data_IF_029156984557
#
_entry.id   IF_029156984557
#
_cell.length_a   1.000
_cell.length_b   1.000
_cell.length_c   1.000
_cell.angle_alpha   90.00
_cell.angle_beta   90.00
_cell.angle_gamma   90.00
#
_symmetry.space_group_name_H-M   'P 1'
#
loop_
_entity.id
_entity.type
_entity.pdbx_description
1 polymer ?
#
# COMPACT_ATOMS: atom_id res chain seq x y z
N UNK A 1 15.83 -13.26 -12.45
CA UNK A 1 15.48 -13.40 -11.19
C UNK A 1 14.35 -13.67 -11.78
N UNK A 2 14.30 -15.22 -11.00
CA UNK A 2 12.81 -15.93 -10.80
C UNK A 2 12.24 -16.00 -9.59
N UNK A 3 11.96 -15.22 -8.86
CA UNK A 3 11.37 -15.07 -7.40
C UNK A 3 10.60 -14.44 -7.31
N UNK A 4 9.45 -15.65 -6.99
CA UNK A 4 8.12 -15.80 -6.84
C UNK A 4 8.08 -16.00 -5.29
N UNK A 5 7.01 -15.85 -4.70
CA UNK A 5 6.00 -16.32 -3.37
C UNK A 5 6.72 -14.68 -2.61
N UNK A 6 6.88 -13.76 -2.70
CA UNK A 6 7.13 -12.65 -1.98
C UNK A 6 5.72 -12.07 -1.41
N UNK A 7 6.29 -11.72 -0.03
CA UNK A 7 4.99 -11.05 0.79
C UNK A 7 5.11 -9.66 0.60
N UNK A 8 3.75 -8.92 0.19
CA UNK A 8 3.39 -7.93 0.07
C UNK A 8 2.25 -6.95 0.94
N UNK A 9 2.48 -5.68 1.14
CA UNK A 9 1.69 -4.57 1.93
C UNK A 9 0.33 -4.79 0.36
N UNK A 10 -0.69 -4.60 0.46
CA UNK A 10 -1.91 -3.92 -0.21
C UNK A 10 -3.13 -3.62 0.12
N UNK A 11 -3.14 -2.46 -0.13
CA UNK A 11 -4.60 -2.01 0.28
C UNK A 11 -5.82 -2.86 -0.48
N UNK A 12 -6.80 -3.64 0.30
CA UNK A 12 -7.99 -4.28 -0.02
C UNK A 12 -9.16 -3.51 -0.46
N UNK A 13 -9.47 -2.41 0.43
CA UNK A 13 -10.81 -1.89 0.44
C UNK A 13 -11.09 -0.99 -0.98
N UNK A 14 -9.70 -0.85 -2.23
CA UNK A 14 -10.11 -0.13 -3.52
C UNK A 14 -11.15 -0.60 -4.20
N UNK A 15 -11.85 0.31 -5.15
CA UNK A 15 -12.73 -0.18 -5.71
C UNK A 15 -12.25 -1.22 -6.81
N UNK A 16 -12.65 -2.27 -7.32
CA UNK A 16 -11.71 -3.32 -8.45
C UNK A 16 -12.00 -1.92 -9.69
N UNK A 17 -10.59 -2.29 -10.20
CA UNK A 17 -10.65 -2.03 -11.42
C UNK A 17 -10.26 -2.67 -12.75
N UNK A 18 -10.58 -2.22 -13.96
CA UNK A 18 -10.19 -3.13 -15.40
C UNK A 18 -9.18 -2.90 -15.60
N UNK A 19 -8.23 -3.39 -15.74
CA UNK A 19 -6.98 -3.27 -16.81
C UNK A 19 -6.82 -4.19 -17.52
N UNK A 20 -6.65 -3.58 -18.85
CA UNK A 20 -6.65 -4.30 -20.03
C UNK A 20 -7.49 -5.41 -20.01
N UNK A 21 -8.48 -5.52 -19.59
CA UNK A 21 -9.57 -6.35 -19.22
C UNK A 21 -9.53 -7.50 -18.47
N UNK A 22 -8.59 -7.71 -17.77
CA UNK A 22 -8.39 -8.45 -16.23
C UNK A 22 -9.14 -7.28 -14.97
N UNK A 23 -10.16 -7.88 -14.19
CA UNK A 23 -10.52 -6.98 -13.13
C UNK A 23 -9.35 -7.42 -11.87
N UNK A 24 -8.40 -6.25 -11.65
CA UNK A 24 -7.83 -6.31 -10.40
C UNK A 24 -8.55 -6.06 -9.18
N UNK A 25 -8.56 -6.41 -8.26
CA UNK A 25 -8.67 -6.11 -7.10
C UNK A 25 -8.23 -5.75 -5.52
N UNK A 26 -6.58 -5.97 -5.80
CA UNK A 26 -5.88 -4.97 -5.02
C UNK A 26 -4.72 -4.25 -5.88
N UNK A 27 -4.07 -3.51 -4.75
CA UNK A 27 -2.83 -2.71 -5.30
C UNK A 27 -1.85 -3.15 -4.45
N UNK A 28 -0.56 -3.58 -5.06
CA UNK A 28 0.51 -3.08 -4.51
C UNK A 28 1.35 -2.24 -3.86
N UNK A 29 1.50 -2.17 -2.85
CA UNK A 29 2.27 -0.80 -2.21
C UNK A 29 3.65 -1.02 -2.54
N UNK A 30 4.36 -0.06 -3.40
CA UNK A 30 5.57 0.19 -3.64
C UNK A 30 6.22 1.45 -3.60
N UNK A 31 7.15 2.25 -2.96
CA UNK A 31 7.85 3.30 -3.00
C UNK A 31 8.82 3.31 -4.19
N UNK A 32 8.64 4.73 -5.12
CA UNK A 32 9.27 4.92 -6.36
C UNK A 32 10.03 5.96 -5.55
N UNK A 33 11.25 6.26 -6.94
CA UNK A 33 12.02 7.53 -6.54
C UNK A 33 11.21 8.58 -7.15
N UNK A 34 12.11 9.96 -7.13
CA UNK A 34 10.92 11.12 -7.50
C UNK A 34 10.84 11.38 -9.08
N UNK A 35 11.75 10.85 -10.26
CA UNK A 35 11.73 10.40 -11.12
C UNK A 35 10.42 9.49 -11.54
N UNK A 36 9.89 8.45 -10.81
CA UNK A 36 9.06 7.30 -11.00
C UNK A 36 9.84 6.41 -12.11
N UNK A 37 11.29 5.84 -11.95
CA UNK A 37 11.98 5.41 -12.48
C UNK A 37 12.66 4.15 -12.14
N UNK A 38 12.43 3.82 -10.66
CA UNK A 38 12.84 3.14 -10.11
C UNK A 38 11.86 3.01 -8.83
N UNK A 39 11.34 1.51 -8.19
CA UNK A 39 10.37 1.19 -7.82
C UNK A 39 10.70 -0.25 -7.23
N UNK A 40 10.59 -0.31 -5.65
CA UNK A 40 10.83 -1.14 -5.10
C UNK A 40 9.14 -1.64 -4.03
N UNK A 41 9.49 -3.13 -3.52
CA UNK A 41 7.97 -3.97 -3.00
C UNK A 41 8.07 -3.13 -1.40
N UNK A 42 7.36 -2.93 -0.71
CA UNK A 42 7.24 -2.65 0.67
C UNK A 42 6.94 -4.15 1.03
N UNK A 43 7.82 -4.76 1.52
CA UNK A 43 8.37 -5.56 2.36
C UNK A 43 7.41 -5.99 3.78
N UNK A 44 6.75 -6.59 4.21
CA UNK A 44 6.43 -6.39 5.20
C UNK A 44 7.31 -7.12 6.44
N UNK A 45 6.98 -7.51 8.28
CA UNK A 45 7.87 -7.43 9.01
C UNK A 45 7.92 -9.00 8.47
N UNK A 46 8.50 -9.97 8.68
CA UNK A 46 9.11 -11.53 8.24
C UNK A 46 8.37 -12.52 9.08
N UNK A 47 7.90 -12.06 10.18
CA UNK A 47 6.99 -12.69 11.46
C UNK A 47 5.28 -12.53 10.85
N UNK A 48 5.33 -11.64 9.74
CA UNK A 48 4.01 -11.41 9.78
C UNK A 48 2.90 -12.57 8.97
N UNK A 49 1.74 -12.35 9.08
CA UNK A 49 0.52 -13.69 8.60
C UNK A 49 0.31 -12.56 7.56
N UNK A 50 -0.15 -13.84 6.46
CA UNK A 50 -1.04 -13.17 5.68
C UNK A 50 -2.08 -12.88 6.02
N UNK A 51 -2.52 -11.54 5.16
CA UNK A 51 -3.91 -11.38 5.64
C UNK A 51 -3.99 -10.37 7.18
N UNK A 52 -2.66 -10.55 7.58
CA UNK A 52 -2.89 -9.30 9.12
C UNK A 52 -2.54 -8.19 8.20
N UNK A 53 -3.42 -7.24 9.79
CA UNK A 53 -3.76 -5.59 9.00
C UNK A 53 -2.09 -5.14 9.16
N UNK A 54 -2.13 -4.24 8.66
CA UNK A 54 -1.19 -3.21 8.97
C UNK A 54 -2.28 -1.80 9.31
N UNK A 55 -1.26 -1.37 10.48
CA UNK A 55 -1.95 -0.57 11.17
C UNK A 55 -1.14 0.99 11.50
N UNK A 56 -1.68 2.17 11.50
CA UNK A 56 -0.54 2.89 12.15
C UNK A 56 -0.16 3.70 13.64
N UNK A 57 0.46 3.78 14.20
CA UNK A 57 0.35 4.16 15.97
C UNK A 57 -0.57 5.60 15.61
N UNK A 58 -1.34 5.91 16.73
CA UNK A 58 -1.96 7.21 16.97
C UNK A 58 -3.14 6.98 15.53
N UNK A 59 -3.63 6.07 14.56
CA UNK A 59 -4.35 5.83 13.74
C UNK A 59 -5.34 4.72 13.98
N UNK A 60 -6.17 4.59 14.82
CA UNK A 60 -6.87 3.95 14.59
C UNK A 60 -8.96 4.02 14.17
N UNK A 61 -9.00 2.58 13.81
CA UNK A 61 -10.44 3.20 12.91
C UNK A 61 -10.65 2.44 12.22
N UNK A 62 -12.18 1.67 12.13
CA UNK A 62 -12.58 0.28 11.13
C UNK A 62 -12.45 0.93 9.18
N UNK A 63 -11.77 -0.28 8.68
CA UNK A 63 -11.61 0.29 7.42
C UNK A 63 -13.21 0.43 6.57
N UNK A 64 -13.54 1.42 6.06
CA UNK A 64 -14.40 1.32 5.18
C UNK A 64 -14.60 0.10 3.98
N UNK A 65 -15.52 -0.28 4.09
CA UNK A 65 -15.72 -1.89 3.22
C UNK A 65 -15.54 -1.72 1.74
N UNK A 66 -15.54 -0.17 1.47
CA UNK A 66 -15.09 0.05 -0.03
C UNK A 66 -14.82 1.48 -0.31
N UNK A 67 -13.50 1.94 -0.52
CA UNK A 67 -13.00 3.10 -0.61
C UNK A 67 -14.04 3.60 -2.12
N UNK A 68 -15.34 4.83 -2.76
CA UNK A 68 -15.51 5.06 -3.65
C UNK A 68 -14.95 6.02 -3.83
N UNK A 69 -14.74 6.21 -5.20
CA UNK A 69 -13.84 6.89 -5.92
C UNK A 69 -13.82 8.42 -6.43
N UNK A 70 -15.21 9.08 -5.61
CA UNK A 70 -15.96 10.15 -5.20
C UNK A 70 -15.10 11.32 -4.59
N UNK A 71 -14.59 9.99 -2.90
CA UNK A 71 -14.11 10.85 -1.99
C UNK A 71 -12.68 11.08 -2.23
N UNK A 72 -11.93 10.96 -3.12
CA UNK A 72 -10.55 11.21 -3.47
C UNK A 72 -9.56 11.01 -1.86
N UNK A 73 -10.40 9.70 -0.90
CA UNK A 73 -9.40 9.61 0.38
C UNK A 73 -8.35 8.99 0.25
N UNK A 74 -8.05 8.02 -0.54
CA UNK A 74 -6.90 7.51 -1.21
C UNK A 74 -5.95 8.23 -2.00
N UNK A 75 -6.15 9.31 -2.81
CA UNK A 75 -4.91 10.42 -3.12
C UNK A 75 -4.72 11.63 -1.90
N UNK A 76 -5.52 11.19 -0.77
CA UNK A 76 -5.19 12.61 0.32
C UNK A 76 -4.19 11.49 0.91
N UNK A 77 -4.56 10.22 0.95
CA UNK A 77 -3.64 9.02 1.97
C UNK A 77 -2.75 8.98 1.55
N UNK A 78 -2.43 9.02 0.28
CA UNK A 78 -0.84 8.86 -0.70
C UNK A 78 -0.23 9.67 -0.48
N UNK A 79 -0.55 11.04 -0.31
CA UNK A 79 0.06 12.20 0.07
C UNK A 79 0.99 12.77 1.32
N UNK A 80 0.67 11.72 2.08
CA UNK A 80 1.11 11.42 3.39
C UNK A 80 2.03 10.15 3.45
N UNK A 81 2.29 9.49 2.38
CA UNK A 81 2.94 8.38 2.74
C UNK A 81 3.87 8.33 2.07
N UNK A 82 4.82 8.05 2.98
CA UNK A 82 6.41 8.14 1.69
C UNK A 82 7.29 6.79 2.72
N UNK A 83 8.80 6.88 2.30
CA UNK A 83 9.53 5.93 2.86
C UNK A 83 11.09 7.10 3.62
N UNK A 84 11.32 6.72 4.50
CA UNK A 84 12.33 7.80 5.53
C UNK A 84 13.53 6.93 4.54
N UNK A 85 14.86 7.48 5.41
CA UNK A 85 16.10 7.43 5.51
C UNK A 85 17.02 6.57 5.40
N UNK A 86 16.05 5.61 6.09
CA UNK A 86 15.72 3.73 7.03
C UNK A 86 15.17 2.87 6.09
N UNK A 87 14.71 3.19 4.67
CA UNK A 87 13.52 2.39 4.00
C UNK A 87 12.66 1.98 4.67
N UNK A 88 12.11 2.69 5.56
CA UNK A 88 10.71 1.88 6.16
C UNK A 88 10.02 3.23 5.83
N UNK A 89 8.73 2.07 5.31
CA UNK A 89 7.45 3.06 5.04
C UNK A 89 6.58 3.18 6.03
N UNK A 90 6.31 5.21 6.09
CA UNK A 90 5.16 5.27 6.79
C UNK A 90 4.55 5.93 6.15
N UNK A 91 3.35 6.61 7.12
CA UNK A 91 2.43 7.27 6.94
C UNK A 91 2.27 8.63 8.18
N UNK A 92 2.32 9.73 7.57
CA UNK A 92 2.50 11.10 8.40
C UNK A 92 3.98 10.87 9.55
N UNK A 93 5.03 10.06 9.40
CA UNK A 93 6.26 9.86 9.58
C UNK A 93 6.03 8.58 10.80
N UNK A 94 4.96 8.50 11.22
CA UNK A 94 4.54 7.04 11.51
C UNK A 94 5.16 6.29 10.55
N UNK A 95 5.50 4.91 11.14
CA UNK A 95 5.95 3.49 10.55
C UNK A 95 4.95 2.47 10.58
#
# INVERSE_FOLDING_TARGET
>A
MNEQNWKVCVPCNLKPVMMRGIKSHAMVLAPSDEDHTRVELVEPPVDAAVGERVTFTGHSGEPEASLSGKSKVWEKLVADLHSTGELVACYKDVP
#
